data_IF_922387494886
#
_entry.id   IF_922387494886
#
_cell.length_a   1.000
_cell.length_b   1.000
_cell.length_c   1.000
_cell.angle_alpha   90.00
_cell.angle_beta   90.00
_cell.angle_gamma   90.00
#
_symmetry.space_group_name_H-M   'P 1'
#
loop_
_entity.id
_entity.type
_entity.pdbx_description
1 polymer ?
#
# COMPACT_ATOMS: atom_id res chain seq x y z
N UNK A 1 24.43 30.46 -1.47
CA UNK A 1 24.79 29.34 -0.47
C UNK A 1 24.68 30.37 0.78
N UNK A 2 24.48 31.28 1.19
CA UNK A 2 24.81 32.01 2.26
C UNK A 2 23.17 32.88 3.05
N UNK A 3 22.00 32.19 2.64
CA UNK A 3 20.79 33.22 2.88
C UNK A 3 19.79 32.03 3.46
N UNK A 4 20.17 30.71 3.72
CA UNK A 4 19.43 29.38 3.73
C UNK A 4 19.73 29.31 5.97
N UNK A 5 20.83 29.79 5.99
CA UNK A 5 21.51 29.52 7.21
C UNK A 5 20.61 30.44 8.16
N UNK A 6 19.75 31.83 8.39
CA UNK A 6 19.35 32.35 9.05
C UNK A 6 17.92 31.93 9.75
N UNK A 7 17.02 31.57 8.78
CA UNK A 7 15.69 30.82 8.97
C UNK A 7 15.81 29.31 10.19
N UNK A 8 16.45 28.77 10.54
CA UNK A 8 16.80 28.00 11.36
C UNK A 8 16.85 28.15 12.50
N UNK A 9 16.40 29.57 13.10
CA UNK A 9 16.27 29.89 14.52
C UNK A 9 14.95 30.12 15.05
N UNK A 10 14.64 29.76 14.58
CA UNK A 10 12.99 29.93 15.11
C UNK A 10 12.08 29.28 15.82
N UNK A 11 12.22 27.55 15.43
CA UNK A 11 11.47 27.15 15.79
C UNK A 11 12.27 26.29 17.58
N UNK A 12 12.97 26.73 17.87
CA UNK A 12 13.18 25.98 19.49
C UNK A 12 12.09 26.70 20.65
N UNK A 13 10.93 25.59 20.61
CA UNK A 13 10.29 24.90 21.91
C UNK A 13 9.67 23.33 21.56
N UNK A 14 10.91 22.86 22.00
CA UNK A 14 11.07 21.41 21.67
C UNK A 14 10.51 20.62 23.09
N UNK A 15 9.66 19.65 22.84
CA UNK A 15 9.45 19.03 24.27
C UNK A 15 10.66 18.07 25.11
N UNK A 16 10.71 18.33 26.23
CA UNK A 16 11.96 17.84 27.41
C UNK A 16 12.58 16.29 26.73
N UNK A 17 11.62 15.33 26.16
CA UNK A 17 12.02 14.26 25.70
C UNK A 17 12.59 13.96 24.45
N UNK A 18 13.00 15.23 24.19
CA UNK A 18 13.59 15.40 22.79
C UNK A 18 15.21 15.92 22.68
N UNK A 19 15.80 16.34 23.81
CA UNK A 19 16.49 16.90 24.36
C UNK A 19 17.97 15.79 25.08
N UNK A 20 17.31 14.42 24.73
CA UNK A 20 18.10 13.39 25.59
C UNK A 20 18.47 12.85 24.45
N UNK A 21 17.81 13.26 22.98
CA UNK A 21 18.21 12.02 21.77
C UNK A 21 19.39 12.38 21.26
N UNK A 22 19.67 14.01 21.22
CA UNK A 22 20.43 15.15 20.20
C UNK A 22 21.90 14.62 20.56
N UNK A 23 22.45 14.03 22.13
CA UNK A 23 23.86 13.39 22.08
C UNK A 23 24.25 12.69 21.12
N UNK A 24 23.70 11.96 20.88
CA UNK A 24 23.88 10.12 20.42
C UNK A 24 23.49 10.12 18.89
N UNK A 25 22.82 10.64 18.56
CA UNK A 25 22.22 10.30 17.08
C UNK A 25 23.16 11.12 15.94
N UNK A 26 23.94 10.49 15.12
CA UNK A 26 24.82 11.05 13.73
C UNK A 26 23.64 11.78 13.03
N UNK A 27 23.77 12.80 12.49
CA UNK A 27 23.19 14.25 11.87
C UNK A 27 22.32 13.62 10.59
N UNK A 28 22.10 11.93 10.00
CA UNK A 28 22.22 11.81 9.22
C UNK A 28 20.19 10.99 9.64
N UNK A 29 20.37 10.74 10.62
CA UNK A 29 18.85 9.68 11.10
C UNK A 29 17.50 10.16 11.45
N UNK A 30 16.48 9.89 11.20
CA UNK A 30 15.32 10.36 11.07
C UNK A 30 14.81 10.11 12.96
N UNK A 31 14.10 11.48 13.24
CA UNK A 31 14.08 11.30 14.38
C UNK A 31 12.90 10.80 15.26
N UNK A 32 11.98 9.57 14.46
CA UNK A 32 11.08 8.96 14.61
C UNK A 32 12.00 7.45 14.53
N UNK A 33 12.11 6.54 15.03
CA UNK A 33 12.09 5.38 15.47
C UNK A 33 12.42 4.29 14.30
N UNK A 34 10.41 4.71 14.53
CA UNK A 34 9.53 4.02 12.98
C UNK A 34 9.96 3.82 12.08
N UNK A 35 10.67 5.65 11.81
CA UNK A 35 11.29 5.58 10.33
C UNK A 35 12.27 5.06 10.18
N UNK A 36 13.39 5.58 10.81
CA UNK A 36 15.03 4.85 10.88
C UNK A 36 14.78 3.71 10.87
N UNK A 37 14.03 2.52 11.19
CA UNK A 37 13.79 1.55 10.97
C UNK A 37 13.37 0.66 9.96
N UNK A 38 12.40 1.64 9.69
CA UNK A 38 11.28 1.11 8.11
C UNK A 38 12.08 1.80 6.89
N UNK A 39 13.26 2.62 6.65
CA UNK A 39 13.78 3.68 5.68
C UNK A 39 15.10 3.60 5.56
N UNK A 40 16.00 3.47 4.74
CA UNK A 40 17.42 3.70 4.59
C UNK A 40 17.73 5.19 4.56
N UNK A 41 18.49 5.96 5.06
CA UNK A 41 18.83 6.95 4.68
C UNK A 41 19.73 7.15 3.86
N UNK A 42 19.94 6.08 3.13
CA UNK A 42 20.83 6.33 1.95
C UNK A 42 20.27 6.19 0.91
N UNK A 43 20.26 6.93 -0.21
CA UNK A 43 19.56 6.79 -1.50
C UNK A 43 20.94 6.58 -2.99
N UNK A 44 20.60 6.23 -3.63
CA UNK A 44 21.31 6.04 -4.89
C UNK A 44 20.72 6.31 -6.06
N UNK A 45 21.37 7.55 -6.48
CA UNK A 45 20.38 8.52 -7.75
C UNK A 45 20.45 7.66 -8.88
N UNK A 46 21.78 7.08 -9.67
CA UNK A 46 21.98 6.64 -10.55
C UNK A 46 21.20 5.22 -10.72
N UNK A 47 20.57 4.38 -10.05
CA UNK A 47 19.27 3.69 -10.39
C UNK A 47 18.41 4.27 -11.20
N UNK A 48 18.09 3.28 -12.46
CA UNK A 48 17.32 3.68 -13.22
C UNK A 48 15.80 3.26 -12.12
N UNK A 49 14.83 4.07 -12.44
CA UNK A 49 13.85 3.70 -11.96
C UNK A 49 12.67 3.49 -12.58
N UNK A 50 13.03 4.55 -14.07
CA UNK A 50 11.69 4.19 -15.14
C UNK A 50 12.14 3.20 -16.17
N UNK A 51 11.56 2.10 -16.46
CA UNK A 51 12.54 1.10 -17.55
C UNK A 51 10.86 0.16 -18.55
N UNK A 52 11.52 -0.27 -18.89
CA UNK A 52 10.05 -0.91 -20.09
C UNK A 52 8.94 -1.66 -18.93
N UNK A 53 10.04 -2.33 -18.27
CA UNK A 53 9.37 -3.31 -17.57
C UNK A 53 8.31 -2.44 -16.37
N UNK A 54 8.96 -1.43 -15.47
CA UNK A 54 8.05 -0.99 -15.03
C UNK A 54 6.54 -0.51 -15.45
N UNK A 55 6.97 -0.01 -16.67
CA UNK A 55 5.98 0.65 -16.89
C UNK A 55 5.03 -0.37 -17.78
N UNK A 56 5.37 -1.32 -18.15
CA UNK A 56 3.87 -2.66 -18.52
C UNK A 56 3.94 -3.13 -17.44
N UNK A 57 4.51 -3.47 -16.18
CA UNK A 57 3.94 -3.99 -15.27
C UNK A 57 3.03 -3.16 -14.73
N UNK A 58 3.42 -2.00 -14.43
CA UNK A 58 3.00 -1.03 -13.57
C UNK A 58 1.09 -0.66 -14.47
N UNK A 59 1.26 -0.56 -15.55
CA UNK A 59 0.05 0.04 -16.32
C UNK A 59 -0.89 -1.62 -16.33
N UNK A 60 -0.70 -2.69 -16.38
CA UNK A 60 -1.10 -3.98 -16.51
C UNK A 60 -2.01 -4.44 -14.44
N UNK A 61 -0.78 -4.59 -13.98
CA UNK A 61 -1.64 -4.34 -12.85
C UNK A 61 -2.17 -3.30 -12.33
N UNK A 62 -2.19 -1.73 -12.53
CA UNK A 62 -3.19 -1.04 -12.56
C UNK A 62 -4.11 -1.13 -12.97
N UNK A 63 -4.41 -1.34 -13.94
CA UNK A 63 -5.87 -1.60 -14.58
C UNK A 63 -6.39 -3.09 -14.23
N UNK A 64 -5.57 -3.82 -14.06
CA UNK A 64 -6.44 -4.82 -13.49
C UNK A 64 -6.84 -4.81 -11.84
N UNK A 65 -6.56 -3.65 -11.32
CA UNK A 65 -6.34 -3.49 -9.84
C UNK A 65 -7.96 -2.32 -9.70
N UNK A 66 -7.95 -1.43 -10.57
CA UNK A 66 -8.80 -0.14 -10.66
C UNK A 66 -10.16 -1.39 -11.36
N UNK A 67 -9.77 -1.88 -11.98
CA UNK A 67 -10.85 -2.93 -12.42
C UNK A 67 -12.00 -3.70 -11.34
N UNK A 68 -10.84 -4.49 -10.77
CA UNK A 68 -11.39 -5.09 -9.58
C UNK A 68 -11.88 -4.62 -8.55
N UNK A 69 -11.36 -3.55 -7.96
CA UNK A 69 -11.84 -2.65 -6.46
C UNK A 69 -13.29 -1.81 -7.47
N UNK A 70 -13.39 -1.63 -8.67
CA UNK A 70 -14.16 -0.92 -9.07
C UNK A 70 -15.59 -1.72 -9.43
N UNK A 71 -15.47 -3.13 -9.60
CA UNK A 71 -16.13 -3.94 -9.68
C UNK A 71 -16.80 -4.71 -8.53
N UNK A 72 -16.12 -4.59 -7.29
CA UNK A 72 -16.40 -5.23 -6.23
C UNK A 72 -16.92 -3.91 -5.04
N UNK A 73 -17.04 -2.90 -5.75
CA UNK A 73 -17.40 -1.50 -5.26
C UNK A 73 -18.94 -1.86 -5.04
N UNK A 74 -19.16 -2.28 -6.13
CA UNK A 74 -21.18 -2.80 -6.12
C UNK A 74 -21.77 -4.03 -4.86
N UNK A 75 -20.74 -4.06 -4.02
CA UNK A 75 -21.29 -5.78 -3.24
C UNK A 75 -21.84 -5.03 -2.22
N UNK A 76 -22.86 -5.75 -1.27
CA UNK A 76 -23.12 -5.22 0.08
C UNK A 76 -21.52 -5.11 1.38
N UNK A 77 -20.76 -5.74 1.25
CA UNK A 77 -19.56 -5.65 1.62
C UNK A 77 -18.91 -5.70 0.62
N UNK A 78 -18.24 -4.45 0.70
CA UNK A 78 -17.38 -4.43 -0.57
C UNK A 78 -15.76 -4.64 -0.49
N UNK A 79 -15.40 -5.49 -1.80
CA UNK A 79 -13.88 -6.27 -1.18
C UNK A 79 -12.99 -4.68 -1.72
N UNK A 80 -12.10 -4.66 -1.30
CA UNK A 80 -11.01 -3.41 -1.58
C UNK A 80 -9.21 -4.09 -1.21
N UNK A 81 -9.16 -4.32 -2.20
CA UNK A 81 -7.33 -4.50 -2.89
C UNK A 81 -6.40 -3.14 -3.04
N UNK A 82 -5.67 -3.23 -1.77
CA UNK A 82 -4.84 -2.42 -1.35
C UNK A 82 -3.26 -2.60 -2.50
N UNK A 83 -2.61 -1.40 -2.67
CA UNK A 83 -1.30 -1.69 -3.51
C UNK A 83 -0.81 -2.48 -3.01
N UNK A 84 -0.25 -3.26 -1.63
CA UNK A 84 0.54 -4.25 -1.43
C UNK A 84 -0.25 -5.76 -2.07
N UNK A 85 -1.17 -5.86 -2.88
CA UNK A 85 -1.25 -7.07 -3.89
C UNK A 85 -0.60 -7.00 -5.06
N UNK A 86 -0.41 -5.66 -5.49
CA UNK A 86 0.36 -5.00 -6.71
C UNK A 86 1.54 -5.25 -6.57
N UNK A 87 2.32 -4.98 -4.91
CA UNK A 87 3.74 -4.83 -4.77
C UNK A 87 4.01 -6.57 -4.62
N UNK A 88 3.17 -7.22 -3.90
CA UNK A 88 3.12 -8.81 -3.75
C UNK A 88 3.86 -9.68 -5.07
N UNK A 89 2.39 -8.94 -6.57
CA UNK A 89 2.86 -9.65 -7.47
C UNK A 89 3.85 -8.94 -8.31
N UNK A 90 4.47 -7.75 -7.68
CA UNK A 90 5.25 -7.45 -9.50
C UNK A 90 6.63 -7.70 -9.11
N UNK A 91 6.93 -8.23 -7.92
CA UNK A 91 7.81 -8.72 -7.53
C UNK A 91 8.60 -9.74 -8.29
N UNK A 92 8.64 -10.86 -8.36
CA UNK A 92 8.62 -12.20 -9.13
C UNK A 92 7.93 -11.54 -10.33
N UNK A 93 6.91 -11.48 -10.85
CA UNK A 93 7.06 -10.78 -12.48
C UNK A 93 7.77 -9.86 -12.95
N UNK A 94 8.57 -8.85 -11.92
CA UNK A 94 9.65 -8.52 -12.27
C UNK A 94 10.70 -8.95 -12.40
N UNK A 95 11.51 -10.00 -11.42
CA UNK A 95 12.23 -11.04 -11.35
C UNK A 95 12.18 -12.09 -12.59
N UNK A 96 11.10 -12.48 -13.04
CA UNK A 96 11.08 -12.67 -14.18
C UNK A 96 11.18 -12.55 -15.66
N UNK A 97 10.82 -11.12 -15.43
CA UNK A 97 11.48 -10.33 -16.98
C UNK A 97 12.45 -9.79 -17.20
N UNK A 98 13.35 -9.46 -15.95
CA UNK A 98 14.15 -9.40 -15.85
C UNK A 98 15.26 -10.58 -16.47
N UNK A 99 14.87 -11.99 -16.15
CA UNK A 99 15.43 -13.45 -16.28
C UNK A 99 15.10 -13.47 -18.05
N UNK A 100 14.05 -13.13 -18.53
CA UNK A 100 13.43 -13.40 -19.74
C UNK A 100 14.12 -12.43 -20.70
N UNK A 101 13.88 -11.06 -20.57
CA UNK A 101 13.90 -9.97 -21.86
C UNK A 101 15.75 -9.63 -21.91
N UNK A 102 15.67 -9.77 -23.44
CA UNK A 102 16.89 -9.87 -24.05
C UNK A 102 17.64 -8.47 -23.56
N UNK A 103 18.87 -8.12 -23.21
CA UNK A 103 19.40 -7.26 -22.68
C UNK A 103 20.16 -6.20 -24.33
N UNK A 104 19.19 -6.71 -25.16
CA UNK A 104 19.96 -5.81 -26.27
C UNK A 104 19.13 -4.39 -26.40
N UNK A 105 20.37 -3.78 -26.99
CA UNK A 105 19.87 -2.30 -26.99
C UNK A 105 19.36 -2.16 -28.20
N UNK A 106 18.41 -1.33 -28.54
CA UNK A 106 17.82 -0.59 -29.74
C UNK A 106 18.44 0.43 -30.01
N UNK A 107 18.94 0.99 -31.43
CA UNK A 107 19.38 2.21 -31.79
C UNK A 107 18.07 2.49 -31.96
N UNK A 108 16.90 3.26 -31.43
CA UNK A 108 16.19 3.98 -32.59
C UNK A 108 16.72 5.77 -32.90
N UNK A 109 16.06 5.92 -34.32
CA UNK A 109 16.24 7.25 -34.88
C UNK A 109 18.01 7.19 -35.35
N UNK A 110 18.48 6.08 -36.10
CA UNK A 110 19.73 6.45 -36.89
C UNK A 110 20.42 6.48 -35.72
N UNK A 111 20.70 5.87 -34.55
CA UNK A 111 21.65 5.97 -33.61
C UNK A 111 21.94 7.44 -32.23
N UNK A 112 20.47 7.95 -32.39
CA UNK A 112 20.62 9.17 -31.51
C UNK A 112 19.98 8.97 -30.06
N UNK A 113 18.88 7.50 -29.89
CA UNK A 113 18.64 7.18 -28.77
C UNK A 113 18.84 5.62 -29.00
N UNK A 114 19.47 5.64 -27.33
CA UNK A 114 19.54 4.09 -27.56
C UNK A 114 18.44 3.54 -25.90
N UNK A 115 17.89 2.60 -26.21
CA UNK A 115 16.82 1.71 -25.73
C UNK A 115 17.34 0.48 -25.30
N UNK A 116 16.97 0.10 -24.20
CA UNK A 116 17.40 -1.36 -23.55
C UNK A 116 16.33 -1.70 -22.93
N UNK A 117 15.40 -3.15 -23.49
CA UNK A 117 14.42 -3.95 -22.79
C UNK A 117 14.84 -4.22 -21.91
N UNK A 118 15.93 -4.65 -21.33
CA UNK A 118 16.64 -5.17 -20.05
C UNK A 118 17.88 -4.14 -19.81
N UNK A 119 17.68 -2.86 -18.37
CA UNK A 119 18.78 -2.15 -18.47
C UNK A 119 19.48 -2.57 -17.30
N UNK A 120 19.15 -3.96 -16.77
CA UNK A 120 19.82 -4.58 -15.66
C UNK A 120 18.65 -5.18 -14.82
N UNK A 121 19.52 -6.10 -13.44
CA UNK A 121 18.49 -6.86 -12.29
C UNK A 121 17.50 -5.99 -11.54
N UNK A 122 16.40 -6.33 -11.68
CA UNK A 122 14.98 -6.02 -10.97
C UNK A 122 15.64 -5.11 -10.18
N UNK A 123 15.37 -3.94 -10.09
CA UNK A 123 15.61 -3.03 -8.61
C UNK A 123 14.54 -2.38 -7.73
N UNK A 124 14.50 -2.14 -6.57
CA UNK A 124 13.76 -1.52 -5.43
C UNK A 124 13.22 -0.56 -6.01
N UNK A 125 13.68 0.55 -7.27
CA UNK A 125 13.00 1.74 -7.62
C UNK A 125 11.89 1.32 -8.31
N UNK A 126 12.56 0.37 -9.67
CA UNK A 126 11.17 -0.02 -10.42
C UNK A 126 10.05 -0.37 -9.88
N UNK A 127 9.94 -1.63 -9.01
CA UNK A 127 9.26 -2.05 -8.11
C UNK A 127 8.36 -1.01 -7.21
N UNK A 128 9.09 -0.05 -6.49
CA UNK A 128 8.42 0.83 -6.20
C UNK A 128 7.55 2.27 -6.92
N UNK A 129 8.03 2.45 -8.37
CA UNK A 129 7.25 2.97 -8.96
C UNK A 129 6.06 2.22 -9.56
N UNK A 130 5.87 1.38 -9.56
CA UNK A 130 5.11 0.03 -10.14
C UNK A 130 3.28 -0.06 -9.42
N UNK A 131 4.46 -0.12 -8.11
CA UNK A 131 3.61 0.01 -6.73
C UNK A 131 2.97 1.22 -6.75
N UNK A 132 3.41 2.95 -6.65
CA UNK A 132 2.91 3.80 -6.60
C UNK A 132 1.65 4.04 -7.85
N UNK A 133 2.45 3.24 -9.24
CA UNK A 133 1.04 3.70 -9.92
C UNK A 133 -0.14 2.21 -9.89
N UNK A 134 0.22 1.39 -8.86
CA UNK A 134 -0.80 0.86 -9.04
C UNK A 134 -2.08 1.58 -7.79
N UNK A 135 -1.19 1.91 -6.81
CA UNK A 135 -1.78 2.84 -5.45
C UNK A 135 -2.85 3.90 -6.37
N UNK A 136 -2.13 4.52 -7.23
CA UNK A 136 -3.28 5.54 -7.64
C UNK A 136 -4.30 5.30 -8.19
N UNK A 137 -4.29 4.28 -8.88
CA UNK A 137 -5.45 3.34 -9.25
C UNK A 137 -6.71 2.79 -8.25
N UNK A 138 -6.11 2.32 -7.20
CA UNK A 138 -7.04 1.43 -6.37
C UNK A 138 -8.30 2.22 -5.95
N UNK A 139 -8.06 3.51 -5.71
CA UNK A 139 -9.32 4.04 -5.75
C UNK A 139 -10.69 4.02 -6.18
N UNK A 140 -12.12 3.95 -5.41
CA UNK A 140 -12.50 3.88 -6.15
C UNK A 140 -13.58 5.98 -6.74
N UNK A 141 -14.01 5.48 -7.78
CA UNK A 141 -14.52 6.81 -8.58
C UNK A 141 -15.82 7.12 -8.29
N UNK A 142 -15.80 8.40 -7.10
CA UNK A 142 -16.71 9.11 -7.28
C UNK A 142 -17.81 9.40 -8.32
N UNK A 143 -16.73 9.83 -9.79
CA UNK A 143 -18.13 9.95 -10.67
C UNK A 143 -18.82 8.96 -10.94
N UNK A 144 -18.05 8.17 -10.93
CA UNK A 144 -18.73 6.33 -11.80
C UNK A 144 -20.00 6.07 -10.62
N UNK A 145 -19.87 6.29 -9.24
CA UNK A 145 -21.13 6.29 -8.47
C UNK A 145 -22.11 7.28 -8.57
N UNK A 146 -21.91 8.92 -9.14
CA UNK A 146 -22.92 9.98 -9.53
C UNK A 146 -23.41 9.06 -10.72
N UNK A 147 -23.40 9.03 -11.67
CA UNK A 147 -22.90 7.84 -13.23
C UNK A 147 -23.89 7.15 -13.32
N UNK A 148 -23.60 6.29 -11.96
CA UNK A 148 -24.77 4.39 -11.75
C UNK A 148 -26.17 5.25 -11.00
N UNK A 149 -25.95 6.07 -10.23
CA UNK A 149 -26.87 6.77 -9.26
C UNK A 149 -27.87 7.42 -10.74
N UNK A 150 -27.53 8.45 -11.03
CA UNK A 150 -28.19 8.82 -12.67
C UNK A 150 -29.20 7.64 -13.41
N UNK A 151 -28.26 6.38 -13.58
CA UNK A 151 -28.42 5.37 -14.36
C UNK A 151 -29.74 4.80 -14.01
N UNK A 152 -29.79 4.13 -12.75
CA UNK A 152 -30.47 3.42 -11.86
C UNK A 152 -31.67 4.02 -11.07
N UNK A 153 -31.89 5.33 -10.91
CA UNK A 153 -32.27 5.78 -9.80
C UNK A 153 -33.52 6.89 -10.93
N UNK A 154 -33.08 7.54 -12.25
CA UNK A 154 -32.92 8.66 -12.57
C UNK A 154 -33.27 8.13 -14.49
N UNK A 155 -33.23 7.06 -13.94
CA UNK A 155 -33.48 6.32 -15.44
C UNK A 155 -32.77 7.02 -17.11
N UNK A 156 -31.66 8.10 -16.52
CA UNK A 156 -31.09 8.74 -17.04
C UNK A 156 -29.87 8.68 -18.25
N UNK A 157 -29.59 8.04 -19.28
CA UNK A 157 -28.06 7.83 -19.63
C UNK A 157 -27.49 8.65 -20.02
N UNK A 158 -26.37 9.08 -19.99
CA UNK A 158 -25.54 9.91 -20.37
C UNK A 158 -24.51 9.16 -21.58
N UNK A 159 -24.27 10.35 -22.73
CA UNK A 159 -23.72 9.39 -23.81
C UNK A 159 -22.12 9.13 -22.95
N UNK A 160 -21.29 7.98 -23.46
CA UNK A 160 -20.36 7.38 -23.19
C UNK A 160 -18.88 8.16 -23.37
N UNK A 161 -18.97 8.93 -23.53
CA UNK A 161 -17.63 9.82 -24.18
C UNK A 161 -17.88 11.26 -23.32
N UNK A 162 -19.11 11.57 -23.18
CA UNK A 162 -19.31 12.60 -21.61
C UNK A 162 -18.93 11.44 -20.49
N UNK A 163 -19.27 10.44 -20.05
CA UNK A 163 -19.01 9.85 -19.21
C UNK A 163 -17.54 9.76 -18.75
N UNK A 164 -16.81 9.33 -19.81
CA UNK A 164 -15.57 9.29 -19.82
C UNK A 164 -14.85 10.78 -19.74
N UNK A 165 -15.01 11.86 -19.89
CA UNK A 165 -14.69 12.94 -19.97
C UNK A 165 -15.02 13.28 -18.57
N UNK A 166 -15.75 13.09 -17.94
CA UNK A 166 -16.46 13.84 -16.38
C UNK A 166 -15.37 12.49 -15.71
N UNK A 167 -15.34 11.39 -15.96
CA UNK A 167 -14.45 10.60 -14.73
C UNK A 167 -13.18 10.97 -14.95
N UNK A 168 -12.79 11.57 -16.15
CA UNK A 168 -11.31 11.70 -16.53
C UNK A 168 -11.02 13.07 -15.93
N UNK A 169 -11.73 14.43 -16.25
CA UNK A 169 -11.96 15.54 -15.40
C UNK A 169 -11.63 15.56 -13.50
N UNK A 170 -12.54 14.43 -13.17
CA UNK A 170 -12.69 14.87 -12.00
C UNK A 170 -11.33 13.63 -11.11
N UNK A 171 -10.86 13.39 -11.87
CA UNK A 171 -9.30 12.26 -11.06
C UNK A 171 -8.19 13.29 -11.57
N UNK A 172 -8.43 14.27 -12.61
CA UNK A 172 -6.91 15.21 -12.58
C UNK A 172 -7.26 16.16 -12.14
N UNK A 173 -8.36 16.45 -11.56
CA UNK A 173 -8.38 17.61 -10.51
C UNK A 173 -8.13 17.14 -9.01
N UNK A 174 -8.34 15.96 -9.10
CA UNK A 174 -7.70 15.28 -8.00
C UNK A 174 -6.25 15.14 -7.41
N UNK A 175 -5.69 14.96 -8.66
CA UNK A 175 -4.30 14.91 -8.50
C UNK A 175 -3.20 16.30 -8.37
N UNK A 176 -4.27 17.15 -9.14
CA UNK A 176 -3.71 19.22 -9.13
C UNK A 176 -4.09 18.95 -7.93
N UNK A 177 -4.80 19.15 -7.17
CA UNK A 177 -4.51 19.51 -5.47
C UNK A 177 -3.70 18.75 -4.78
N UNK A 178 -3.82 17.66 -5.00
CA UNK A 178 -2.39 16.61 -4.14
C UNK A 178 -1.70 17.00 -4.84
N UNK A 179 -0.86 17.77 -5.75
CA UNK A 179 0.20 18.37 -6.15
C UNK A 179 0.77 19.56 -5.51
N UNK A 180 -0.67 20.43 -4.98
CA UNK A 180 -0.44 21.84 -4.62
C UNK A 180 -0.53 21.55 -3.07
N UNK A 181 -0.87 20.38 -2.23
CA UNK A 181 -0.82 19.74 -0.96
C UNK A 181 0.73 19.29 -0.82
N UNK A 182 1.54 18.69 -2.03
CA UNK A 182 2.86 18.44 -1.61
C UNK A 182 3.86 18.85 -0.26
N UNK A 183 3.71 20.18 -0.59
CA UNK A 183 4.89 21.29 -0.05
C UNK A 183 4.31 21.28 1.34
N UNK A 184 3.08 21.55 1.90
CA UNK A 184 2.41 20.92 3.38
C UNK A 184 2.87 19.77 4.22
N UNK A 185 2.36 19.29 3.20
CA UNK A 185 1.87 17.48 3.98
C UNK A 185 3.12 16.23 3.49
N UNK A 186 3.95 16.80 2.63
CA UNK A 186 5.07 15.95 2.41
C UNK A 186 6.72 16.43 2.43
N UNK A 187 6.83 17.72 2.68
CA UNK A 187 8.60 18.43 2.99
C UNK A 187 8.36 18.34 4.44
N UNK A 188 7.26 19.00 4.96
CA UNK A 188 7.76 18.74 6.43
C UNK A 188 8.09 17.59 7.25
N UNK A 189 9.54 17.69 7.72
CA UNK A 189 9.91 16.49 8.88
C UNK A 189 8.68 15.84 9.79
N UNK A 190 8.41 16.25 10.09
CA UNK A 190 6.92 16.24 11.51
C UNK A 190 5.76 15.33 10.63
N UNK A 191 5.68 15.30 9.24
CA UNK A 191 4.64 14.82 8.91
C UNK A 191 5.06 12.84 8.55
N UNK A 192 4.41 12.60 9.56
CA UNK A 192 4.51 10.74 9.29
C UNK A 192 3.13 10.57 8.88
N UNK A 193 3.44 9.21 7.65
CA UNK A 193 2.18 8.39 7.37
C UNK A 193 2.56 6.98 7.36
N UNK A 194 2.18 6.09 8.61
CA UNK A 194 2.31 5.30 9.22
C UNK A 194 1.76 3.78 8.03
N UNK A 195 0.80 4.22 7.22
CA UNK A 195 0.18 3.05 6.18
C UNK A 195 1.62 3.38 5.10
N UNK A 196 2.40 4.35 4.78
CA UNK A 196 3.30 4.21 4.09
C UNK A 196 4.86 3.14 4.53
N UNK A 197 4.83 3.52 6.04
CA UNK A 197 5.99 2.78 6.33
C UNK A 197 6.01 1.10 6.44
N UNK A 198 4.88 0.64 5.97
CA UNK A 198 4.82 -0.93 5.62
C UNK A 198 4.86 -0.85 4.36
N UNK A 199 4.81 -0.30 3.72
CA UNK A 199 5.04 -0.59 1.75
C UNK A 199 6.57 -0.49 2.22
N UNK A 200 7.37 0.34 2.83
CA UNK A 200 8.85 0.54 2.59
C UNK A 200 9.32 -0.63 3.42
N UNK A 201 8.70 -1.13 4.59
CA UNK A 201 8.86 -2.20 5.39
C UNK A 201 9.04 -3.57 4.33
N UNK A 202 7.94 -3.94 3.50
CA UNK A 202 8.15 -4.62 2.37
C UNK A 202 8.57 -4.81 0.90
N UNK A 203 9.07 -3.33 0.73
CA UNK A 203 10.02 -3.20 -0.46
C UNK A 203 11.29 -3.79 0.26
N UNK A 204 12.24 -3.56 1.59
CA UNK A 204 12.98 -4.05 2.11
C UNK A 204 13.02 -5.53 1.85
N UNK A 205 12.03 -5.96 2.84
CA UNK A 205 11.78 -7.64 2.93
C UNK A 205 12.11 -7.93 1.51
N UNK A 206 11.24 -8.00 0.59
CA UNK A 206 11.82 -8.16 -0.93
C UNK A 206 13.21 -7.85 -1.46
N UNK A 207 13.50 -7.38 -1.35
CA UNK A 207 14.95 -6.81 -1.87
C UNK A 207 16.37 -7.00 -1.15
N UNK A 208 16.13 -7.37 0.44
CA UNK A 208 16.87 -7.60 1.18
C UNK A 208 17.82 -9.23 0.84
N UNK A 209 16.77 -9.75 0.21
CA UNK A 209 18.02 -10.99 -0.05
C UNK A 209 19.32 -11.23 0.04
N UNK A 210 19.49 -9.83 -0.86
CA UNK A 210 21.26 -9.48 -1.35
C UNK A 210 21.77 -8.88 0.35
N UNK A 211 21.30 -8.84 1.14
CA UNK A 211 22.27 -8.19 2.15
C UNK A 211 22.64 -8.98 3.21
N UNK A 212 21.26 -9.95 3.37
CA UNK A 212 21.47 -11.60 4.15
C UNK A 212 22.33 -11.96 4.49
N UNK A 213 23.23 -12.06 3.44
CA UNK A 213 24.10 -12.83 3.33
C UNK A 213 25.68 -12.12 3.60
N UNK A 214 25.64 -11.03 3.59
CA UNK A 214 27.06 -9.94 4.22
C UNK A 214 27.29 -9.89 5.47
N UNK A 215 25.71 -10.07 6.45
CA UNK A 215 26.26 -10.27 7.92
C UNK A 215 26.73 -11.39 8.49
N UNK A 216 27.35 -12.45 7.72
CA UNK A 216 27.74 -13.56 8.21
C UNK A 216 29.43 -13.44 8.71
N UNK A 217 29.71 -12.45 8.90
CA UNK A 217 31.39 -12.56 9.05
C UNK A 217 31.76 -11.27 10.04
N UNK A 218 31.06 -11.92 11.09
CA UNK A 218 32.87 -11.88 12.45
C UNK A 218 31.83 -11.70 13.76
N UNK A 219 32.99 -12.92 14.76
CA UNK A 219 32.38 -13.22 15.77
C UNK A 219 31.46 -12.27 16.62
N UNK A 220 30.13 -13.05 17.00
CA UNK A 220 29.52 -12.96 18.40
C UNK A 220 28.73 -14.37 18.65
N UNK A 221 28.72 -14.71 19.51
CA UNK A 221 28.47 -15.87 20.15
C UNK A 221 27.02 -16.86 19.60
N UNK A 222 27.35 -17.95 19.54
CA UNK A 222 26.34 -18.37 19.32
C UNK A 222 24.90 -18.93 20.15
N UNK A 223 24.03 -17.76 19.99
CA UNK A 223 22.59 -18.18 20.82
C UNK A 223 22.07 -18.82 19.32
N UNK A 224 21.71 -20.05 18.91
CA UNK A 224 21.08 -20.52 17.93
C UNK A 224 19.44 -20.16 18.15
N UNK A 225 18.96 -18.67 18.40
CA UNK A 225 17.52 -18.11 17.57
C UNK A 225 17.56 -18.38 15.97
N UNK A 226 17.10 -20.04 15.76
CA UNK A 226 17.00 -19.75 14.63
C UNK A 226 15.74 -18.61 13.84
N UNK A 227 15.92 -17.87 13.60
CA UNK A 227 14.99 -16.58 13.44
C UNK A 227 14.80 -16.98 11.89
N UNK A 228 13.76 -17.49 11.56
CA UNK A 228 12.78 -17.31 10.40
C UNK A 228 13.02 -16.29 9.24
N UNK A 229 14.07 -16.57 8.16
CA UNK A 229 14.17 -15.88 7.35
C UNK A 229 12.46 -15.08 6.85
N UNK A 230 12.62 -14.11 7.37
CA UNK A 230 11.45 -12.68 7.02
C UNK A 230 10.25 -13.65 5.55
N UNK A 231 10.80 -13.27 4.77
CA UNK A 231 9.78 -14.14 2.78
C UNK A 231 9.58 -15.30 3.90
N UNK A 232 10.15 -16.37 4.65
CA UNK A 232 9.60 -17.89 4.46
C UNK A 232 8.53 -17.25 6.10
N UNK A 233 8.82 -16.70 6.82
CA UNK A 233 7.72 -16.11 7.69
C UNK A 233 6.24 -15.92 6.70
N UNK A 234 6.45 -14.49 6.21
CA UNK A 234 5.75 -14.10 5.19
C UNK A 234 4.93 -15.51 4.64
N UNK A 235 5.32 -16.04 3.46
CA UNK A 235 4.80 -17.55 3.18
C UNK A 235 3.85 -17.88 3.74
N UNK A 236 4.60 -18.37 5.25
CA UNK A 236 4.03 -19.29 6.10
C UNK A 236 2.27 -18.40 6.39
N UNK A 237 2.20 -17.34 6.81
CA UNK A 237 1.56 -16.47 7.01
C UNK A 237 0.48 -16.61 6.18
N UNK A 238 0.84 -16.03 4.80
CA UNK A 238 0.02 -16.25 3.61
C UNK A 238 -0.78 -17.36 3.64
N UNK A 239 -0.11 -18.61 3.73
CA UNK A 239 -0.22 -20.20 3.01
C UNK A 239 -1.31 -19.85 4.42
N UNK A 240 -1.56 -19.53 5.53
CA UNK A 240 -2.45 -19.61 6.88
C UNK A 240 -3.55 -18.91 6.71
N UNK A 241 -3.11 -17.96 6.01
CA UNK A 241 -4.35 -16.77 6.06
C UNK A 241 -5.29 -17.45 4.77
N UNK A 242 -4.89 -17.67 3.87
CA UNK A 242 -5.65 -18.50 2.78
C UNK A 242 -6.74 -19.50 3.01
N UNK A 243 -5.78 -20.25 3.91
CA UNK A 243 -7.03 -21.49 5.04
C UNK A 243 -7.73 -21.12 5.61
N UNK A 244 -7.18 -20.16 6.22
CA UNK A 244 -8.26 -19.32 7.20
C UNK A 244 -9.35 -18.70 6.68
N UNK A 245 -9.19 -18.15 5.52
CA UNK A 245 -10.43 -17.93 4.97
C UNK A 245 -11.59 -18.53 4.17
N UNK A 246 -11.13 -20.18 3.97
CA UNK A 246 -12.22 -20.68 3.70
C UNK A 246 -13.28 -21.39 5.16
N UNK A 247 -12.51 -21.00 6.26
CA UNK A 247 -13.36 -21.47 7.80
C UNK A 247 -14.56 -20.63 7.45
N UNK A 248 -14.52 -19.36 8.04
CA UNK A 248 -15.71 -18.37 7.99
C UNK A 248 -16.42 -18.62 6.67
N UNK A 249 -15.73 -18.41 5.14
CA UNK A 249 -16.46 -18.40 4.21
C UNK A 249 -17.46 -19.47 3.45
N UNK A 250 -17.10 -20.74 4.09
CA UNK A 250 -17.43 -22.00 3.46
C UNK A 250 -17.84 -22.83 4.16
N UNK A 251 -17.20 -23.15 5.58
CA UNK A 251 -17.02 -24.42 6.36
C UNK A 251 -18.12 -24.07 8.01
N UNK A 252 -17.95 -23.07 8.35
CA UNK A 252 -18.70 -22.08 9.34
C UNK A 252 -19.21 -20.67 9.41
N UNK A 253 -19.98 -20.63 7.93
CA UNK A 253 -20.59 -18.81 7.88
C UNK A 253 -20.95 -18.31 8.98
N UNK A 254 -21.49 -18.99 10.36
CA UNK A 254 -21.91 -18.32 11.89
C UNK A 254 -20.49 -17.36 12.39
N UNK A 255 -18.99 -18.22 11.94
CA UNK A 255 -17.62 -17.52 11.94
C UNK A 255 -18.12 -16.43 11.51
N UNK A 256 -17.99 -15.45 10.27
CA UNK A 256 -18.39 -14.52 9.53
C UNK A 256 -18.82 -13.59 10.74
N UNK A 257 -19.97 -13.62 11.22
CA UNK A 257 -21.10 -12.83 12.13
C UNK A 257 -21.81 -13.15 13.19
N UNK A 258 -21.31 -13.20 14.28
CA UNK A 258 -22.20 -13.76 15.27
C UNK A 258 -22.50 -12.89 16.31
N UNK A 259 -23.86 -12.39 16.55
CA UNK A 259 -24.24 -11.73 17.64
C UNK A 259 -24.68 -12.25 18.48
N UNK A 260 -24.13 -12.43 19.74
CA UNK A 260 -23.88 -13.37 20.87
C UNK A 260 -25.69 -13.57 21.58
N UNK A 261 -25.83 -11.93 21.36
CA UNK A 261 -27.44 -10.87 22.12
C UNK A 261 -28.47 -11.63 21.10
N UNK A 262 -28.32 -11.15 19.93
CA UNK A 262 -29.08 -11.67 19.14
C UNK A 262 -29.80 -13.59 18.81
N UNK A 263 -28.75 -13.77 19.13
CA UNK A 263 -29.20 -15.37 19.56
C UNK A 263 -29.43 -15.39 20.73
N UNK A 264 -29.68 -15.42 21.68
CA UNK A 264 -30.29 -15.21 23.33
C UNK A 264 -31.46 -15.42 22.98
N UNK A 265 -31.68 -13.86 22.26
CA UNK A 265 -33.41 -13.51 22.10
C UNK A 265 -33.74 -13.11 20.72
N UNK A 266 -33.90 -14.12 19.50
CA UNK A 266 -33.98 -13.52 18.92
C UNK A 266 -35.38 -13.18 18.17
N UNK A 267 -36.11 -12.81 19.08
CA UNK A 267 -37.61 -12.74 18.95
C UNK A 267 -38.17 -11.26 19.17
N UNK A 268 -37.42 -10.54 19.34
CA UNK A 268 -36.93 -9.36 19.94
C UNK A 268 -36.42 -8.21 18.15
N UNK A 269 -37.92 -7.46 18.19
CA UNK A 269 -37.39 -6.39 17.42
C UNK A 269 -36.29 -5.29 17.45
N UNK A 270 -36.18 -5.04 18.47
CA UNK A 270 -35.06 -4.01 19.26
C UNK A 270 -33.78 -4.21 19.22
N UNK A 271 -33.86 -5.52 19.85
CA UNK A 271 -33.18 -6.07 19.89
C UNK A 271 -31.99 -6.59 19.08
N UNK A 272 -33.11 -7.21 17.97
CA UNK A 272 -32.39 -7.35 16.42
C UNK A 272 -31.54 -6.08 15.66
N UNK A 273 -32.50 -5.01 15.84
CA UNK A 273 -31.90 -3.70 15.38
C UNK A 273 -31.25 -3.25 16.38
N UNK A 274 -30.75 -3.09 17.47
CA UNK A 274 -29.18 -2.79 18.10
C UNK A 274 -28.04 -3.47 17.70
N UNK A 275 -28.19 -4.83 17.90
CA UNK A 275 -27.05 -5.91 18.04
C UNK A 275 -26.84 -6.77 16.78
N UNK A 276 -27.82 -6.90 15.66
CA UNK A 276 -27.83 -7.74 14.75
C UNK A 276 -26.35 -6.63 13.61
N UNK A 277 -25.61 -7.42 12.95
CA UNK A 277 -24.91 -7.67 11.60
C UNK A 277 -25.66 -6.09 10.53
N UNK A 278 -26.32 -6.66 10.50
CA UNK A 278 -27.79 -5.66 9.35
C UNK A 278 -28.31 -4.14 10.70
N UNK A 279 -28.30 -4.93 11.93
CA UNK A 279 -28.05 -3.24 12.39
C UNK A 279 -26.92 -2.51 13.25
N UNK A 280 -27.36 -1.84 14.12
CA UNK A 280 -26.00 -1.05 15.40
C UNK A 280 -24.97 -2.49 15.00
N UNK A 281 -24.88 -3.19 15.63
CA UNK A 281 -23.89 -3.64 15.51
C UNK A 281 -23.29 -4.03 17.00
N UNK A 282 -24.03 -3.76 17.67
CA UNK A 282 -23.85 -4.17 19.08
C UNK A 282 -23.32 -5.55 19.68
N UNK A 283 -22.10 -5.64 20.27
CA UNK A 283 -21.99 -6.81 21.10
C UNK A 283 -22.21 -8.15 19.55
N UNK A 284 -21.94 -7.70 18.23
CA UNK A 284 -21.51 -8.43 17.26
C UNK A 284 -20.26 -9.00 17.12
N UNK A 285 -19.87 -9.99 17.05
CA UNK A 285 -18.46 -10.59 16.93
C UNK A 285 -18.34 -10.81 15.43
N UNK A 286 -17.13 -10.64 14.28
CA UNK A 286 -16.87 -10.90 13.40
C UNK A 286 -15.56 -11.62 13.64
N UNK A 287 -15.60 -12.79 12.72
CA UNK A 287 -13.63 -13.69 12.98
C UNK A 287 -13.60 -13.83 11.39
N UNK A 288 -14.43 -12.66 9.98
CA UNK A 288 -13.72 -12.92 8.83
C UNK A 288 -13.36 -11.50 8.91
N UNK A 289 -11.68 -11.62 8.33
CA UNK A 289 -10.95 -10.47 7.79
C UNK A 289 -11.41 -9.36 7.59
N UNK A 290 -12.04 -9.80 6.44
CA UNK A 290 -12.59 -8.83 4.77
C UNK A 290 -13.65 -7.98 5.58
N UNK A 291 -14.87 -8.97 6.37
CA UNK A 291 -15.63 -7.95 7.18
C UNK A 291 -15.28 -6.73 7.81
N UNK A 292 -14.30 -6.75 8.74
CA UNK A 292 -13.91 -5.76 9.36
C UNK A 292 -12.68 -4.65 8.52
N UNK A 293 -11.70 -5.33 7.78
CA UNK A 293 -10.88 -3.89 7.05
C UNK A 293 -12.06 -3.34 5.60
N UNK A 294 -13.47 -3.75 5.27
CA UNK A 294 -14.40 -3.31 4.34
C UNK A 294 -14.40 -2.04 4.97
N UNK A 295 -14.96 -1.83 6.18
CA UNK A 295 -15.25 -0.21 6.99
C UNK A 295 -13.99 0.20 7.68
N UNK A 296 -13.72 -0.17 8.61
CA UNK A 296 -12.67 0.17 9.31
C UNK A 296 -11.08 0.16 9.13
N UNK A 297 -10.59 0.29 7.73
CA UNK A 297 -9.32 -0.06 7.41
C UNK A 297 -8.47 -1.50 8.07
N UNK A 298 -7.17 -1.39 7.81
CA UNK A 298 -6.57 -2.28 8.34
C UNK A 298 -6.55 -1.31 9.99
N UNK A 299 -6.35 -2.21 11.02
CA UNK A 299 -6.03 -1.98 12.23
C UNK A 299 -4.40 -2.54 12.54
N UNK A 300 -3.65 -2.99 11.62
CA UNK A 300 -2.41 -3.08 11.88
C UNK A 300 -1.46 -2.16 11.73
N UNK A 301 -2.15 -1.68 11.25
CA UNK A 301 -1.69 0.08 10.11
C UNK A 301 -1.71 0.94 10.95
N UNK A 302 -2.39 1.05 12.28
CA UNK A 302 -2.56 2.52 12.95
C UNK A 302 -1.56 2.40 14.40
N UNK A 303 -0.80 2.88 14.49
CA UNK A 303 -0.20 3.22 15.72
C UNK A 303 -0.95 3.37 17.11
N UNK A 304 -0.14 3.13 18.02
CA UNK A 304 -1.29 2.95 19.20
C UNK A 304 -0.70 5.08 19.49
N UNK A 305 -1.57 5.85 19.60
CA UNK A 305 -1.72 6.56 19.88
C UNK A 305 -2.03 6.38 21.36
#
# INVERSE_FOLDING_TARGET
MEEDAEHSNEYTEVSPLLRNTQENSTLHESLYEEVASNVSNRDDPTILCFTFRSCFLGILLTSLLAFTNQFFSFRTMPIFLNMLVAQVLSYPMGKSMALILPSRSFLLRGGRWRFSLNPGPFTIKEHCIIAVMANTASGISLAIQVITIQRVFYNHSLNYVLALLFVLSSQTLGYGMAGVMRRYVVWPVAMIWPSNLINCAMFRAFNNEDNDEVEMNSNEVITVSRKMSRSRFFYLMLFFQILWYWIPGYICPILSAFSLICYINSNNVVLSQLTSVNGLGLGSFQLDWNAWVSFLDSPIVVPFW
#
